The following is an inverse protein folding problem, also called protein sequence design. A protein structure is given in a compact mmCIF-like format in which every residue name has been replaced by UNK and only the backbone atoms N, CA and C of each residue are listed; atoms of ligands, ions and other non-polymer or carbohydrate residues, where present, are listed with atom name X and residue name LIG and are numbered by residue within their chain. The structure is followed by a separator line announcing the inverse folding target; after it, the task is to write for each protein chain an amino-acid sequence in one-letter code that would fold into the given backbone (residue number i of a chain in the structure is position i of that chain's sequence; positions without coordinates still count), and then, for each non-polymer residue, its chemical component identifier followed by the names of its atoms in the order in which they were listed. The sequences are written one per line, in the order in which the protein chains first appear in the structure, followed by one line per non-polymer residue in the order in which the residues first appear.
data_IF_542511145219
#
_entry.id   IF_542511145219
#
_cell.length_a   1.000
_cell.length_b   1.000
_cell.length_c   1.000
_cell.angle_alpha   90.00
_cell.angle_beta   90.00
_cell.angle_gamma   90.00
#
_symmetry.space_group_name_H-M   'P 1'
#
loop_
_entity.id
_entity.type
_entity.pdbx_description
1 polymer ?
#
# COMPACT_ATOMS: atom_id res chain seq x y z
N UNK A 1 39.92 -9.93 -27.68
CA UNK A 1 39.14 -11.28 -28.07
C UNK A 1 39.69 -11.73 -29.68
N UNK A 2 39.80 -12.87 -29.63
CA UNK A 2 40.12 -13.71 -30.77
C UNK A 2 38.90 -13.97 -31.24
N UNK A 3 38.75 -13.80 -33.18
CA UNK A 3 37.40 -15.04 -33.61
C UNK A 3 37.35 -15.58 -33.11
N UNK A 4 35.69 -16.03 -32.57
CA UNK A 4 35.32 -17.53 -31.97
C UNK A 4 35.75 -17.45 -30.43
N UNK A 5 35.99 -16.59 -29.80
CA UNK A 5 35.97 -16.49 -28.65
C UNK A 5 35.40 -16.11 -27.44
N UNK A 6 34.22 -17.49 -27.30
CA UNK A 6 33.28 -17.23 -26.02
C UNK A 6 33.50 -16.72 -24.96
N UNK A 7 33.09 -15.52 -24.40
CA UNK A 7 32.87 -14.84 -23.07
C UNK A 7 31.52 -15.31 -22.69
N UNK A 8 32.18 -16.03 -21.61
CA UNK A 8 30.90 -16.52 -20.44
C UNK A 8 31.40 -16.03 -19.14
N UNK A 9 30.04 -15.44 -18.98
CA UNK A 9 30.33 -14.34 -17.28
C UNK A 9 29.11 -14.92 -17.07
N UNK A 10 29.33 -15.03 -15.28
CA UNK A 10 28.15 -15.24 -14.38
C UNK A 10 27.60 -14.35 -13.70
N UNK A 11 26.34 -13.92 -13.66
CA UNK A 11 25.61 -12.67 -13.33
C UNK A 11 24.47 -13.58 -12.13
N UNK A 12 24.73 -12.76 -11.23
CA UNK A 12 24.50 -13.53 -9.68
C UNK A 12 23.38 -12.11 -9.50
N UNK A 13 22.40 -12.54 -9.19
CA UNK A 13 20.79 -12.13 -9.43
C UNK A 13 20.27 -12.75 -8.62
N UNK A 14 19.07 -11.98 -7.61
CA UNK A 14 17.67 -12.06 -6.87
C UNK A 14 16.74 -11.90 -7.19
N UNK A 15 15.66 -12.97 -7.29
CA UNK A 15 14.58 -12.44 -8.04
C UNK A 15 13.28 -12.60 -6.75
N UNK A 16 13.02 -11.98 -5.77
CA UNK A 16 11.20 -12.16 -5.15
C UNK A 16 10.79 -13.74 -5.32
N UNK A 17 10.44 -14.20 -4.12
CA UNK A 17 9.45 -15.34 -3.85
C UNK A 17 8.78 -15.54 -5.03
N UNK A 18 8.16 -16.74 -5.33
CA UNK A 18 7.21 -16.49 -6.85
C UNK A 18 5.86 -16.04 -6.16
N UNK A 19 5.84 -16.22 -5.30
CA UNK A 19 4.24 -15.70 -4.35
C UNK A 19 4.16 -13.99 -4.72
N UNK A 20 5.16 -13.55 -4.67
CA UNK A 20 5.31 -12.08 -5.18
C UNK A 20 5.56 -11.62 -6.10
N UNK A 21 5.96 -12.46 -6.93
CA UNK A 21 6.61 -12.14 -8.33
C UNK A 21 5.57 -12.82 -9.16
N UNK A 22 4.63 -13.41 -8.98
CA UNK A 22 3.46 -13.50 -9.68
C UNK A 22 2.88 -12.52 -10.79
N UNK A 23 2.75 -12.80 -12.30
CA UNK A 23 2.43 -11.98 -12.62
C UNK A 23 3.66 -10.93 -13.21
N UNK A 24 4.62 -11.03 -12.82
CA UNK A 24 5.47 -10.08 -12.99
C UNK A 24 6.29 -10.41 -13.98
N UNK A 25 7.28 -9.91 -15.03
CA UNK A 25 7.84 -9.83 -15.80
C UNK A 25 9.38 -9.54 -15.75
N UNK A 26 10.80 -10.71 -15.32
CA UNK A 26 11.82 -9.86 -15.40
C UNK A 26 12.81 -9.92 -16.65
N UNK A 27 13.28 -8.82 -17.39
CA UNK A 27 14.51 -8.54 -18.33
C UNK A 27 15.51 -8.47 -18.24
N UNK A 28 17.24 -9.74 -18.43
CA UNK A 28 17.58 -8.87 -18.46
C UNK A 28 18.32 -8.63 -19.95
N UNK A 29 19.04 -7.31 -19.63
CA UNK A 29 19.77 -7.04 -20.78
C UNK A 29 21.09 -6.85 -20.83
N UNK A 30 21.38 -7.42 -21.27
CA UNK A 30 23.24 -7.26 -21.96
C UNK A 30 23.92 -6.60 -23.12
N UNK A 31 23.95 -5.15 -22.60
CA UNK A 31 24.49 -4.32 -23.41
C UNK A 31 26.04 -4.04 -23.73
N UNK A 32 26.33 -4.46 -25.65
CA UNK A 32 27.70 -4.18 -25.46
C UNK A 32 28.39 -2.73 -25.75
N UNK A 33 29.02 -2.16 -25.50
CA UNK A 33 29.83 -1.06 -25.30
C UNK A 33 30.83 -1.23 -26.39
N UNK A 34 31.19 -1.57 -27.77
CA UNK A 34 32.34 -1.29 -28.32
C UNK A 34 32.79 -0.08 -28.77
N UNK A 35 33.97 0.30 -27.97
CA UNK A 35 35.02 1.32 -28.23
C UNK A 35 35.63 1.86 -29.47
N UNK A 36 35.36 0.50 -30.99
CA UNK A 36 35.46 1.25 -32.03
C UNK A 36 34.45 0.79 -32.80
N UNK A 37 34.07 2.09 -33.74
CA UNK A 37 33.38 1.61 -35.29
C UNK A 37 33.51 0.59 -35.93
N UNK A 38 34.25 -0.48 -36.19
CA UNK A 38 34.43 -1.56 -37.22
C UNK A 38 33.53 -2.58 -36.53
N UNK A 39 32.57 -2.02 -37.59
CA UNK A 39 31.48 -3.25 -37.42
C UNK A 39 31.21 -5.10 -37.22
N UNK A 40 31.56 -4.79 -36.01
CA UNK A 40 31.81 -6.31 -35.23
C UNK A 40 30.02 -6.78 -35.53
N UNK A 41 29.81 -7.73 -36.95
CA UNK A 41 28.89 -8.49 -36.88
C UNK A 41 28.49 -9.05 -35.69
N UNK A 42 27.87 -8.85 -34.51
CA UNK A 42 27.82 -9.91 -33.34
C UNK A 42 26.64 -10.51 -33.66
N UNK A 43 26.32 -11.53 -33.97
CA UNK A 43 25.31 -12.31 -34.55
C UNK A 43 24.76 -13.06 -32.96
N UNK A 44 24.25 -11.95 -32.05
CA UNK A 44 23.12 -12.36 -31.18
C UNK A 44 22.11 -13.55 -31.35
N UNK A 45 23.07 -14.67 -31.13
CA UNK A 45 22.02 -15.94 -31.64
C UNK A 45 21.41 -15.91 -29.63
N UNK A 46 20.45 -16.53 -30.06
CA UNK A 46 19.74 -16.18 -28.16
C UNK A 46 20.57 -16.52 -27.01
N UNK A 47 21.08 -15.83 -25.97
CA UNK A 47 21.69 -16.48 -25.06
C UNK A 47 21.29 -16.87 -24.40
N UNK A 48 21.84 -18.65 -24.17
CA UNK A 48 21.47 -19.76 -23.88
C UNK A 48 21.19 -19.51 -21.91
N UNK A 49 20.71 -19.50 -21.63
CA UNK A 49 20.59 -19.07 -20.39
C UNK A 49 20.76 -20.33 -19.00
N UNK A 50 21.45 -20.84 -18.70
CA UNK A 50 21.61 -21.76 -17.87
C UNK A 50 21.01 -21.49 -16.24
N UNK A 51 19.92 -21.78 -15.69
CA UNK A 51 19.59 -21.50 -14.28
C UNK A 51 20.04 -22.72 -13.38
N UNK A 52 20.99 -21.70 -12.39
CA UNK A 52 21.65 -23.65 -11.31
C UNK A 52 20.20 -23.26 -10.09
N UNK A 53 20.18 -24.11 -10.00
CA UNK A 53 19.43 -24.21 -8.71
C UNK A 53 20.04 -24.17 -7.63
N UNK A 54 19.73 -23.56 -6.12
CA UNK A 54 20.60 -23.02 -5.74
C UNK A 54 21.08 -24.79 -4.52
N UNK A 55 21.84 -24.97 -4.13
CA UNK A 55 22.57 -25.93 -3.24
C UNK A 55 22.04 -25.86 -1.28
N UNK A 56 21.79 -26.95 -0.93
CA UNK A 56 21.82 -26.71 0.37
C UNK A 56 22.61 -25.86 1.15
N UNK A 57 23.88 -25.66 1.07
CA UNK A 57 25.05 -24.66 1.18
C UNK A 57 24.10 -22.99 1.34
N UNK A 58 23.30 -22.90 0.16
CA UNK A 58 23.29 -21.45 0.08
C UNK A 58 21.64 -21.20 0.78
N UNK A 59 20.90 -22.21 1.59
CA UNK A 59 19.86 -22.15 1.75
C UNK A 59 20.12 -21.07 2.85
N UNK A 60 19.48 -20.41 3.88
CA UNK A 60 19.34 -19.01 4.48
C UNK A 60 18.46 -20.44 5.50
N UNK A 61 18.81 -19.98 7.33
CA UNK A 61 18.10 -19.95 8.17
C UNK A 61 17.55 -18.97 9.20
N UNK A 62 16.56 -18.63 8.74
CA UNK A 62 15.67 -17.54 9.17
C UNK A 62 14.63 -17.96 10.78
N UNK A 63 15.17 -17.22 12.08
CA UNK A 63 14.25 -16.51 12.87
C UNK A 63 13.89 -15.67 12.83
N UNK A 64 12.73 -15.76 12.96
CA UNK A 64 11.64 -14.34 13.04
C UNK A 64 10.80 -14.55 14.05
N UNK A 65 10.66 -13.86 14.52
CA UNK A 65 9.43 -13.25 15.76
C UNK A 65 9.22 -12.11 15.75
N UNK A 66 7.91 -12.17 15.88
CA UNK A 66 6.99 -10.85 15.99
C UNK A 66 6.55 -10.77 17.70
N UNK A 67 6.52 -9.85 18.20
CA UNK A 67 6.16 -9.05 18.95
C UNK A 67 5.15 -8.52 19.05
N UNK A 68 4.25 -8.03 19.69
CA UNK A 68 3.17 -7.03 19.72
C UNK A 68 3.68 -5.83 18.29
N UNK A 69 4.53 -5.36 19.00
CA UNK A 69 5.07 -3.86 18.47
C UNK A 69 6.61 -3.76 18.36
N UNK A 70 6.94 -4.93 17.50
CA UNK A 70 8.11 -4.97 17.46
C UNK A 70 8.54 -6.46 16.79
N UNK A 71 9.49 -6.54 15.81
CA UNK A 71 10.21 -7.63 15.27
C UNK A 71 11.71 -7.92 15.65
N UNK A 72 12.09 -9.04 15.62
CA UNK A 72 12.98 -9.68 15.88
C UNK A 72 13.82 -10.25 14.12
N UNK A 73 15.11 -10.14 13.75
CA UNK A 73 15.17 -10.78 12.32
C UNK A 73 16.42 -11.88 12.77
N UNK A 74 16.76 -12.42 12.90
CA UNK A 74 17.78 -13.09 12.63
C UNK A 74 17.96 -14.24 11.87
N UNK A 75 18.79 -13.91 10.45
CA UNK A 75 19.61 -14.60 9.28
C UNK A 75 21.01 -15.23 9.77
N UNK A 76 20.98 -16.36 9.37
CA UNK A 76 22.58 -17.17 9.28
C UNK A 76 22.32 -18.15 7.88
N UNK A 77 23.62 -18.56 7.88
CA UNK A 77 23.52 -19.41 6.93
C UNK A 77 23.53 -21.43 7.38
N UNK A 78 23.10 -21.47 6.59
CA UNK A 78 22.87 -23.26 6.71
C UNK A 78 24.08 -24.03 7.70
N UNK A 79 25.03 -23.57 8.16
CA UNK A 79 25.81 -23.76 9.21
C UNK A 79 25.62 -23.32 11.02
N UNK A 80 24.57 -22.07 10.62
CA UNK A 80 24.20 -21.17 12.03
C UNK A 80 25.26 -19.79 11.81
N UNK A 81 25.99 -19.64 11.30
CA UNK A 81 26.61 -18.27 11.45
C UNK A 81 26.05 -17.57 10.26
N UNK A 82 26.42 -16.22 11.63
CA UNK A 82 25.75 -14.77 10.66
C UNK A 82 26.42 -14.82 8.92
N UNK A 83 25.51 -14.27 8.64
CA UNK A 83 25.67 -14.02 7.33
C UNK A 83 26.57 -12.08 6.81
N UNK A 84 27.64 -12.37 5.96
CA UNK A 84 28.35 -11.14 5.82
C UNK A 84 27.50 -10.11 5.39
N UNK A 85 27.56 -8.53 4.96
CA UNK A 85 27.02 -7.74 4.77
C UNK A 85 27.34 -7.44 3.13
N UNK A 86 26.47 -6.96 2.45
CA UNK A 86 24.77 -6.53 2.82
C UNK A 86 23.79 -7.42 2.86
N UNK A 87 23.15 -7.70 3.77
CA UNK A 87 21.85 -8.50 3.44
C UNK A 87 20.67 -7.34 3.17
N UNK A 88 19.66 -7.50 2.11
CA UNK A 88 18.53 -6.84 2.23
C UNK A 88 17.56 -8.05 2.72
N UNK A 89 16.91 -6.94 3.61
CA UNK A 89 14.72 -7.44 3.32
C UNK A 89 13.77 -6.35 3.39
N UNK A 90 12.88 -7.29 2.84
CA UNK A 90 12.11 -6.83 2.62
C UNK A 90 10.82 -7.59 3.80
N UNK A 91 9.53 -6.33 4.19
CA UNK A 91 8.93 -6.82 5.11
C UNK A 91 7.06 -6.27 5.15
N UNK A 92 6.18 -7.01 5.11
CA UNK A 92 5.18 -6.62 4.43
C UNK A 92 4.00 -7.09 5.81
N UNK A 93 3.54 -6.10 6.75
CA UNK A 93 2.43 -6.57 7.41
C UNK A 93 1.05 -6.20 6.54
N UNK A 94 0.30 -7.68 6.87
CA UNK A 94 -1.10 -7.06 6.47
C UNK A 94 -1.74 -7.67 7.48
N UNK A 95 -3.21 -6.81 7.43
CA UNK A 95 -4.27 -6.83 7.97
C UNK A 95 -5.53 -7.30 7.42
N UNK A 96 -5.84 -8.04 8.01
CA UNK A 96 -7.72 -8.80 7.39
C UNK A 96 -8.43 -7.91 7.79
N UNK A 97 -9.20 -6.64 7.88
CA UNK A 97 -9.90 -5.89 7.99
C UNK A 97 -10.98 -5.72 7.02
N UNK A 98 -11.66 -6.42 7.05
CA UNK A 98 -13.10 -6.76 5.30
C UNK A 98 -12.54 -6.76 4.34
N UNK A 99 -12.98 -5.97 3.67
CA UNK A 99 -12.62 -6.05 2.61
C UNK A 99 -11.27 -5.65 2.00
N UNK A 100 -10.71 -4.86 2.43
CA UNK A 100 -9.20 -4.86 2.29
C UNK A 100 -8.09 -4.73 3.44
N UNK A 101 -6.77 -5.22 2.60
CA UNK A 101 -5.56 -5.17 3.25
C UNK A 101 -4.50 -4.21 3.31
N UNK A 102 -4.74 -3.59 4.72
CA UNK A 102 -3.68 -2.38 4.93
C UNK A 102 -2.26 -2.65 4.85
N UNK A 103 -1.70 -2.30 3.91
CA UNK A 103 0.00 -2.89 3.77
C UNK A 103 0.64 -1.54 4.15
N UNK A 104 1.35 -1.58 5.03
CA UNK A 104 2.84 -1.36 5.30
C UNK A 104 3.90 -1.99 5.33
N UNK A 105 4.96 -1.45 4.35
CA UNK A 105 6.46 -1.59 3.92
C UNK A 105 6.87 -1.64 4.91
N UNK A 106 7.62 -1.98 5.71
CA UNK A 106 8.46 -1.81 6.91
C UNK A 106 10.10 -1.48 6.03
N UNK A 107 10.26 0.18 6.50
CA UNK A 107 11.60 0.47 5.96
C UNK A 107 12.18 -0.28 6.62
N UNK A 108 13.43 -1.14 5.49
CA UNK A 108 14.09 -2.42 6.37
C UNK A 108 14.99 -2.60 5.15
N UNK A 109 15.72 -1.81 4.37
CA UNK A 109 17.42 -1.23 3.84
C UNK A 109 18.23 -1.20 5.36
N UNK A 110 17.01 -1.54 6.90
CA UNK A 110 18.35 -1.30 7.48
C UNK A 110 19.51 -2.14 8.27
N UNK A 111 20.25 -1.27 8.09
CA UNK A 111 21.24 -2.22 8.31
C UNK A 111 21.37 -3.66 9.42
N UNK A 112 21.15 -4.30 8.46
CA UNK A 112 21.92 -5.96 9.53
C UNK A 112 23.17 -5.70 10.37
N UNK A 113 23.53 -5.91 11.58
CA UNK A 113 24.32 -6.09 12.24
C UNK A 113 24.76 -7.72 12.72
N UNK A 114 25.63 -8.10 12.11
CA UNK A 114 25.87 -9.29 12.29
C UNK A 114 24.78 -10.48 12.11
N UNK A 115 24.03 -10.17 10.71
CA UNK A 115 22.92 -11.14 10.35
C UNK A 115 21.91 -10.89 11.49
N UNK A 116 21.53 -9.81 11.96
CA UNK A 116 20.87 -9.64 13.00
C UNK A 116 20.52 -8.23 12.34
N UNK A 117 18.47 -7.79 12.46
CA UNK A 117 17.66 -6.78 12.39
C UNK A 117 16.85 -6.74 13.74
N UNK A 118 16.49 -5.79 14.03
CA UNK A 118 15.19 -5.70 14.99
C UNK A 118 13.96 -4.11 14.77
N UNK A 119 13.52 -4.22 14.73
CA UNK A 119 12.53 -2.70 14.51
C UNK A 119 10.97 -2.98 15.57
N UNK A 120 10.48 -2.10 15.22
CA UNK A 120 9.30 -1.24 15.39
C UNK A 120 8.24 -1.92 14.55
N UNK A 121 7.54 -2.69 14.42
CA UNK A 121 6.16 -2.86 13.60
C UNK A 121 5.31 -1.79 12.87
N UNK A 122 4.92 -0.58 13.67
CA UNK A 122 4.38 0.30 13.56
C UNK A 122 4.51 1.33 13.24
N UNK A 123 4.39 2.11 12.45
CA UNK A 123 4.59 2.93 11.92
C UNK A 123 3.42 4.05 11.93
N UNK A 124 2.47 3.29 11.63
CA UNK A 124 0.78 3.49 11.50
C UNK A 124 0.01 2.60 11.93
N UNK A 125 -1.21 3.34 12.58
CA UNK A 125 -2.05 2.98 13.44
C UNK A 125 -2.93 1.34 12.86
N UNK A 126 -2.63 0.69 13.29
CA UNK A 126 -3.32 -1.06 12.60
C UNK A 126 -4.39 -1.28 14.24
N UNK A 127 -5.02 -1.90 13.57
CA UNK A 127 -6.37 -2.41 14.51
C UNK A 127 -6.40 -3.39 15.51
N UNK A 128 -5.80 -3.21 16.18
CA UNK A 128 -5.83 -4.61 17.21
C UNK A 128 -6.91 -5.28 17.35
N UNK A 129 -8.06 -4.96 17.26
CA UNK A 129 -8.60 -6.32 16.90
C UNK A 129 -8.60 -7.44 15.94
N UNK A 130 -7.84 -7.37 14.86
CA UNK A 130 -7.79 -8.04 13.78
C UNK A 130 -6.16 -8.79 13.92
N UNK A 131 -6.32 -10.26 13.67
CA UNK A 131 -5.12 -10.67 13.61
C UNK A 131 -4.21 -10.18 12.32
N UNK A 132 -2.77 -10.43 12.67
CA UNK A 132 -1.54 -9.26 11.90
C UNK A 132 -1.02 -10.28 10.98
N UNK A 133 -0.82 -10.56 9.60
CA UNK A 133 -0.17 -11.34 8.98
C UNK A 133 1.41 -10.75 8.36
N UNK A 134 2.15 -10.84 9.46
CA UNK A 134 3.10 -10.44 8.93
C UNK A 134 4.29 -11.57 8.15
N UNK A 135 4.49 -10.96 7.09
CA UNK A 135 5.64 -12.10 5.88
C UNK A 135 6.49 -10.46 5.36
N UNK A 136 7.64 -11.42 4.85
CA UNK A 136 8.96 -10.71 4.39
C UNK A 136 9.84 -12.02 3.41
N UNK A 137 10.55 -11.54 3.05
CA UNK A 137 11.72 -11.83 2.69
C UNK A 137 13.47 -10.92 2.52
N UNK A 138 14.26 -12.22 2.54
CA UNK A 138 15.66 -12.44 2.67
C UNK A 138 16.34 -11.81 1.56
N UNK A 139 17.34 -10.92 0.89
CA UNK A 139 18.12 -11.46 -0.12
C UNK A 139 19.68 -11.19 0.48
N UNK A 140 20.91 -12.25 0.56
CA UNK A 140 22.04 -12.15 0.87
C UNK A 140 22.69 -12.83 -0.14
N UNK A 141 23.87 -12.23 -0.75
CA UNK A 141 25.26 -12.42 -1.64
C UNK A 141 25.14 -14.04 -1.30
N UNK A 142 25.37 -14.61 -2.66
CA UNK A 142 25.12 -16.50 -2.68
C UNK A 142 24.27 -16.80 -1.96
N UNK A 143 23.49 -16.71 -1.70
CA UNK A 143 22.34 -17.27 -0.85
C UNK A 143 21.08 -17.60 -1.46
N UNK A 144 19.73 -18.29 -1.27
CA UNK A 144 18.63 -18.18 -1.83
C UNK A 144 17.63 -16.77 -0.74
N UNK A 145 16.92 -16.12 -1.54
CA UNK A 145 15.82 -15.50 -1.02
C UNK A 145 14.89 -16.67 -0.39
N UNK A 146 14.40 -16.40 0.53
CA UNK A 146 14.11 -17.45 1.72
C UNK A 146 12.43 -16.29 2.43
N UNK A 147 11.23 -17.16 2.22
CA UNK A 147 10.14 -16.34 2.88
C UNK A 147 10.14 -16.62 3.94
N UNK A 148 9.72 -15.63 4.90
CA UNK A 148 9.56 -15.90 6.38
C UNK A 148 7.96 -15.22 6.78
N UNK A 149 7.10 -15.46 7.41
CA UNK A 149 5.76 -15.44 7.98
C UNK A 149 5.69 -15.54 9.31
N UNK A 150 4.34 -15.09 9.41
CA UNK A 150 4.07 -15.35 11.37
C UNK A 150 2.88 -14.67 11.21
N UNK A 151 1.93 -15.10 11.69
CA UNK A 151 0.61 -14.41 12.65
C UNK A 151 0.81 -14.17 14.08
N UNK A 152 -0.03 -12.95 13.78
CA UNK A 152 0.44 -12.41 15.63
C UNK A 152 -1.46 -12.46 15.50
N UNK A 153 -1.94 -13.00 16.60
CA UNK A 153 -2.95 -13.17 17.33
C UNK A 153 -3.36 -11.44 17.49
N UNK A 154 -4.62 -11.88 17.41
CA UNK A 154 -5.55 -10.53 17.79
C UNK A 154 -5.43 -10.03 19.10
N UNK A 155 -4.79 -8.96 19.45
CA UNK A 155 -4.74 -8.35 20.90
C UNK A 155 -6.19 -8.08 21.87
N UNK A 156 -6.94 -7.87 21.17
CA UNK A 156 -8.44 -7.45 21.65
C UNK A 156 -9.60 -8.53 20.85
N UNK A 157 -9.13 -9.74 20.96
CA UNK A 157 -10.22 -10.37 20.76
C UNK A 157 -12.22 -10.35 20.71
N UNK A 158 -12.50 -10.06 19.51
CA UNK A 158 -13.76 -9.77 19.49
C UNK A 158 -15.06 -9.62 21.07
N UNK A 159 -14.94 -8.39 21.72
CA UNK A 159 -15.66 -8.27 22.96
C UNK A 159 -14.98 -7.74 24.40
N UNK A 160 -13.64 -7.08 23.55
CA UNK A 160 -13.13 -6.53 24.64
C UNK A 160 -12.05 -5.36 24.21
N UNK A 161 -13.18 -3.76 24.25
CA UNK A 161 -12.13 -2.52 24.24
C UNK A 161 -11.05 -2.86 24.51
N UNK A 162 -9.88 -2.85 23.79
CA UNK A 162 -8.30 -2.37 23.91
C UNK A 162 -7.94 -1.37 22.82
N UNK A 163 -7.46 -0.31 23.21
CA UNK A 163 -7.29 0.95 22.79
C UNK A 163 -8.51 1.54 22.15
N UNK A 164 -9.41 1.83 23.33
CA UNK A 164 -10.05 3.10 23.55
C UNK A 164 -8.84 4.18 23.52
N UNK A 165 -7.60 4.36 22.97
CA UNK A 165 -7.10 5.68 23.18
C UNK A 165 -7.90 6.32 23.15
N UNK A 166 -7.97 7.61 23.94
CA UNK A 166 -9.16 8.52 24.20
C UNK A 166 -9.50 9.25 23.01
N UNK A 167 -9.58 8.69 21.84
CA UNK A 167 -10.30 8.71 20.77
C UNK A 167 -11.72 9.53 21.36
N UNK A 168 -12.10 11.39 20.82
CA UNK A 168 -13.11 11.71 21.06
C UNK A 168 -14.10 11.11 20.30
N UNK A 169 -15.54 11.13 20.99
CA UNK A 169 -16.37 10.10 20.77
C UNK A 169 -16.77 10.27 19.02
N UNK A 170 -17.17 9.71 18.35
CA UNK A 170 -17.14 9.72 16.86
C UNK A 170 -18.61 10.31 16.85
N UNK A 171 -19.14 11.23 16.56
CA UNK A 171 -20.66 11.92 16.58
C UNK A 171 -20.87 11.41 15.06
N UNK A 172 -22.11 10.52 15.50
CA UNK A 172 -22.85 10.16 14.04
C UNK A 172 -24.70 10.50 14.12
N UNK A 173 -24.45 11.00 13.19
CA UNK A 173 -26.10 11.93 12.63
C UNK A 173 -26.45 11.45 11.68
N UNK A 174 -27.78 10.96 11.43
CA UNK A 174 -28.88 10.84 10.42
C UNK A 174 -28.82 11.65 9.59
N UNK A 175 -28.83 13.15 9.59
CA UNK A 175 -28.43 14.35 8.71
C UNK A 175 -27.84 15.27 8.76
N UNK A 176 -27.39 15.54 7.23
CA UNK A 176 -26.12 16.27 7.32
C UNK A 176 -27.09 17.77 7.94
N UNK A 177 -27.65 18.65 7.96
CA UNK A 177 -28.22 19.45 8.67
C UNK A 177 -27.89 19.57 10.11
N UNK A 178 -28.12 18.63 10.35
CA UNK A 178 -28.02 18.25 11.73
C UNK A 178 -26.52 18.33 12.38
N UNK A 179 -25.96 17.54 11.29
CA UNK A 179 -24.28 17.53 11.77
C UNK A 179 -23.63 18.69 11.36
N UNK A 180 -24.41 19.25 10.67
CA UNK A 180 -23.72 21.27 9.74
C UNK A 180 -24.37 21.87 11.16
N UNK A 181 -25.15 22.05 11.97
CA UNK A 181 -25.79 22.36 13.18
C UNK A 181 -24.69 22.82 14.12
N UNK A 182 -23.92 21.24 14.36
CA UNK A 182 -22.76 20.87 15.12
C UNK A 182 -21.74 21.28 15.58
N UNK A 183 -21.27 21.54 14.15
CA UNK A 183 -19.92 21.46 13.41
C UNK A 183 -19.25 23.07 12.75
N UNK A 184 -18.39 23.26 13.64
CA UNK A 184 -17.58 24.29 13.48
C UNK A 184 -16.74 24.90 11.73
N UNK A 185 -17.38 24.20 10.98
CA UNK A 185 -16.77 23.93 9.56
C UNK A 185 -18.06 23.79 9.00
N UNK A 186 -17.76 23.82 7.58
CA UNK A 186 -18.74 23.66 6.42
C UNK A 186 -18.71 22.03 5.93
N UNK A 187 -19.44 21.16 5.83
CA UNK A 187 -20.20 19.78 5.88
C UNK A 187 -20.94 20.13 3.88
N UNK A 188 -19.65 19.51 3.01
CA UNK A 188 -20.20 19.64 1.92
C UNK A 188 -20.82 18.53 1.68
N UNK A 189 -21.86 18.18 0.32
CA UNK A 189 -22.66 17.21 0.08
C UNK A 189 -22.79 17.09 -1.27
N UNK A 190 -23.05 16.00 -2.04
CA UNK A 190 -23.44 16.16 -2.90
C UNK A 190 -25.11 16.16 -3.53
N UNK A 191 -25.35 17.66 -4.50
CA UNK A 191 -26.79 17.89 -4.60
C UNK A 191 -27.36 17.15 -5.67
N UNK A 192 -26.30 16.47 -6.49
CA UNK A 192 -27.06 15.55 -7.64
C UNK A 192 -26.83 13.80 -7.29
N UNK A 193 -28.18 13.61 -6.42
CA UNK A 193 -27.67 12.00 -6.37
C UNK A 193 -28.52 11.56 -7.20
N UNK A 194 -28.81 10.44 -7.37
CA UNK A 194 -29.58 9.44 -8.26
C UNK A 194 -31.48 9.68 -7.46
N UNK A 195 -32.33 9.21 -7.56
CA UNK A 195 -33.65 10.07 -7.05
C UNK A 195 -34.05 9.18 -6.20
N UNK A 196 -33.29 7.41 -6.01
CA UNK A 196 -33.47 6.98 -4.68
C UNK A 196 -32.61 6.34 -4.15
N UNK A 197 -31.84 7.44 -3.65
CA UNK A 197 -30.53 7.45 -2.59
C UNK A 197 -30.70 7.88 -1.33
N UNK A 198 -30.93 7.38 -0.17
CA UNK A 198 -30.68 7.60 1.24
C UNK A 198 -29.58 7.70 1.12
N UNK A 199 -29.46 9.08 2.08
CA UNK A 199 -28.68 9.14 3.29
C UNK A 199 -28.93 8.15 4.36
N UNK A 200 -27.72 7.77 4.78
CA UNK A 200 -27.92 6.67 6.59
C UNK A 200 -26.93 7.45 7.36
N UNK A 201 -26.29 7.57 7.59
CA UNK A 201 -25.26 8.58 8.27
C UNK A 201 -24.47 9.71 7.68
N UNK A 202 -24.16 10.61 8.58
CA UNK A 202 -23.04 10.98 8.35
C UNK A 202 -22.13 10.98 10.05
N UNK A 203 -20.72 11.06 9.44
CA UNK A 203 -20.04 10.89 11.34
C UNK A 203 -18.75 11.85 11.12
N UNK A 204 -18.55 12.04 11.82
CA UNK A 204 -17.66 13.26 11.93
C UNK A 204 -16.59 12.65 13.45
N UNK A 205 -15.50 12.12 12.53
CA UNK A 205 -14.12 11.73 13.50
C UNK A 205 -13.36 12.49 13.72
N UNK A 206 -12.93 13.21 15.16
CA UNK A 206 -11.91 14.41 15.53
C UNK A 206 -10.34 13.56 15.27
N UNK A 207 -9.46 14.67 15.30
CA UNK A 207 -8.32 14.20 14.87
C UNK A 207 -6.96 13.39 15.71
N UNK A 208 -8.02 12.74 17.13
CA UNK A 208 -7.27 11.95 17.90
C UNK A 208 -7.56 10.69 18.23
N UNK A 209 -8.07 10.16 17.01
CA UNK A 209 -8.71 8.69 16.85
C UNK A 209 -7.91 7.82 16.18
N UNK A 210 -6.79 8.07 15.34
CA UNK A 210 -6.03 7.05 14.95
C UNK A 210 -4.12 8.31 14.11
N UNK A 211 -4.10 9.57 15.16
CA UNK A 211 -2.32 10.11 14.72
C UNK A 211 -2.84 10.63 13.72
N UNK A 212 -4.24 10.88 13.24
CA UNK A 212 -4.67 11.62 11.71
C UNK A 212 -4.12 13.41 12.05
N UNK A 213 -4.10 14.00 11.36
CA UNK A 213 -3.69 15.37 11.22
C UNK A 213 -5.18 15.93 10.88
N UNK A 214 -6.07 15.50 11.06
CA UNK A 214 -7.44 15.98 10.03
C UNK A 214 -8.48 15.41 10.67
N UNK A 215 -9.81 16.20 11.19
CA UNK A 215 -10.88 15.91 11.10
C UNK A 215 -11.80 15.41 9.66
N UNK A 216 -12.00 14.40 9.85
CA UNK A 216 -12.90 13.58 8.82
C UNK A 216 -14.36 13.58 8.88
N UNK A 217 -14.95 14.13 7.79
CA UNK A 217 -16.30 13.83 7.49
C UNK A 217 -16.58 12.63 6.51
N UNK A 218 -17.46 11.63 7.19
CA UNK A 218 -17.83 10.60 6.02
C UNK A 218 -19.54 10.60 6.14
N UNK A 219 -19.67 10.70 5.24
CA UNK A 219 -21.23 10.19 4.76
C UNK A 219 -21.70 9.12 4.06
N UNK A 220 -22.56 8.60 4.50
CA UNK A 220 -22.66 6.83 3.61
C UNK A 220 -24.44 6.86 2.90
N UNK A 221 -24.38 7.22 1.80
CA UNK A 221 -25.66 6.75 1.11
C UNK A 221 -25.92 5.74 0.58
N UNK A 222 -27.17 4.96 0.53
CA UNK A 222 -27.69 3.53 -0.04
C UNK A 222 -28.42 4.04 -1.45
N UNK A 223 -27.67 3.30 -2.07
CA UNK A 223 -28.24 3.64 -3.19
C UNK A 223 -29.51 1.93 -3.79
N UNK A 224 -29.95 1.90 -4.84
CA UNK A 224 -30.64 0.32 -4.89
C UNK A 224 -29.84 -0.90 -4.92
N UNK A 225 -28.62 -0.20 -6.02
CA UNK A 225 -27.02 -1.32 -6.31
C UNK A 225 -25.93 -0.95 -5.24
N UNK A 226 -26.24 -0.80 -4.16
CA UNK A 226 -24.56 -0.36 -3.57
C UNK A 226 -24.84 0.70 -2.62
N UNK A 227 -23.44 1.15 -2.29
CA UNK A 227 -23.46 2.28 -1.27
C UNK A 227 -22.71 3.45 -2.12
N UNK A 228 -23.25 4.71 -1.74
CA UNK A 228 -22.04 5.82 -2.12
C UNK A 228 -21.54 6.51 -0.97
N UNK A 229 -20.11 6.38 -0.92
CA UNK A 229 -19.25 6.97 0.45
C UNK A 229 -18.59 8.37 -0.15
N UNK A 230 -19.01 9.50 0.67
CA UNK A 230 -18.21 10.58 0.56
C UNK A 230 -17.07 10.76 1.70
N UNK A 231 -16.09 10.90 1.91
CA UNK A 231 -15.01 11.77 2.75
C UNK A 231 -14.66 12.93 2.38
N UNK A 232 -14.78 13.74 3.19
CA UNK A 232 -13.82 15.42 3.45
C UNK A 232 -13.35 15.44 4.39
N UNK A 233 -12.26 15.72 4.62
CA UNK A 233 -10.78 15.63 4.83
C UNK A 233 -10.66 17.43 5.43
N UNK A 234 -10.70 17.63 6.74
CA UNK A 234 -10.52 18.93 7.21
C UNK A 234 -9.07 19.22 7.86
N UNK A 235 -8.00 19.47 7.43
CA UNK A 235 -6.46 20.09 8.31
C UNK A 235 -5.96 21.46 7.57
N UNK A 236 -5.55 22.03 8.98
CA UNK A 236 -4.36 23.47 8.54
C UNK A 236 -3.25 23.26 8.46
N UNK A 237 -1.99 23.52 7.79
CA UNK A 237 -2.28 23.57 6.37
C UNK A 237 -2.88 22.18 5.45
N UNK A 238 -3.91 22.43 4.66
CA UNK A 238 -3.02 21.29 3.71
C UNK A 238 -2.28 21.93 2.78
N UNK A 239 -1.64 21.47 2.83
CA UNK A 239 0.08 21.63 1.78
C UNK A 239 -0.30 21.05 0.49
N UNK A 240 -0.47 21.83 -0.61
CA UNK A 240 -0.74 21.80 -2.08
C UNK A 240 -0.32 19.72 -2.25
N UNK A 241 0.14 19.16 -1.47
CA UNK A 241 0.69 18.09 -1.83
C UNK A 241 0.08 16.77 -1.76
N UNK A 242 -1.50 16.93 -1.00
CA UNK A 242 -2.15 16.50 -1.80
C UNK A 242 -2.65 14.85 -0.98
N UNK A 243 -1.75 14.67 0.19
CA UNK A 243 -1.05 13.42 0.47
C UNK A 243 -2.34 12.15 1.13
N UNK A 244 -3.70 13.16 1.14
CA UNK A 244 -4.58 11.65 1.58
C UNK A 244 -5.23 10.88 1.01
N UNK A 245 -5.65 10.92 -0.26
CA UNK A 245 -6.37 10.43 -1.27
C UNK A 245 -6.02 9.25 -1.29
N UNK A 246 -6.46 7.79 -1.55
CA UNK A 246 -6.64 6.40 -2.10
C UNK A 246 -6.11 6.06 -3.52
N UNK A 247 -6.60 7.43 -4.01
CA UNK A 247 -6.64 7.15 -5.77
C UNK A 247 -5.51 8.20 -6.31
N UNK A 248 -4.91 9.19 -4.87
CA UNK A 248 -3.44 9.89 -5.51
C UNK A 248 -2.71 9.04 -5.30
N UNK A 249 -2.92 8.06 -4.06
CA UNK A 249 -1.45 7.66 -3.42
C UNK A 249 -1.48 6.19 -4.49
N UNK A 250 -2.16 5.80 -5.31
CA UNK A 250 -2.18 4.73 -6.57
C UNK A 250 -1.13 4.43 -6.97
N UNK A 251 -0.25 3.39 -7.65
CA UNK A 251 0.87 3.23 -8.29
C UNK A 251 0.45 4.22 -9.47
N UNK A 252 -1.36 3.51 -10.33
CA UNK A 252 -1.22 4.05 -11.71
C UNK A 252 -2.67 4.82 -11.57
N UNK A 253 -2.82 6.61 -11.01
CA UNK A 253 -4.20 6.80 -10.98
C UNK A 253 -4.17 7.52 -12.58
N UNK A 254 -5.49 7.36 -12.88
CA UNK A 254 -5.62 8.25 -14.09
C UNK A 254 -6.40 9.55 -13.34
N UNK A 255 -5.82 10.83 -13.93
CA UNK A 255 -6.07 12.34 -13.63
C UNK A 255 -6.78 12.60 -14.29
N UNK A 256 -8.04 13.51 -13.95
CA UNK A 256 -9.34 13.79 -14.03
C UNK A 256 -9.08 15.77 -13.68
N UNK A 257 -9.99 15.54 -14.36
CA UNK A 257 -10.48 17.37 -13.69
C UNK A 257 -12.07 16.98 -12.73
N UNK A 258 -12.30 17.82 -11.73
CA UNK A 258 -13.35 17.99 -10.85
C UNK A 258 -13.55 19.83 -10.89
N UNK A 259 -14.27 20.32 -11.33
CA UNK A 259 -14.40 21.94 -11.73
C UNK A 259 -12.80 22.33 -12.28
N UNK A 260 -12.21 23.40 -11.71
CA UNK A 260 -10.85 23.54 -12.23
C UNK A 260 -9.75 23.25 -11.21
N UNK A 261 -10.17 22.17 -10.59
CA UNK A 261 -9.24 21.61 -9.69
C UNK A 261 -8.65 20.10 -10.49
N UNK A 262 -7.13 19.85 -10.19
CA UNK A 262 -6.36 18.70 -10.43
C UNK A 262 -7.02 17.40 -9.73
N UNK A 263 -7.71 15.95 -10.16
CA UNK A 263 -8.49 15.11 -9.45
C UNK A 263 -8.05 13.73 -9.95
N UNK A 264 -7.77 12.78 -8.92
CA UNK A 264 -7.32 11.30 -9.33
C UNK A 264 -7.94 10.61 -9.40
N UNK A 265 -8.20 9.10 -10.11
CA UNK A 265 -9.30 8.66 -10.13
C UNK A 265 -8.61 7.21 -10.36
N UNK A 266 -8.93 6.09 -9.56
CA UNK A 266 -8.88 4.86 -9.81
C UNK A 266 -10.16 3.71 -10.23
N UNK A 267 -10.09 3.19 -10.44
CA UNK A 267 -10.99 1.54 -10.45
C UNK A 267 -10.39 0.04 -9.50
N UNK A 268 -11.31 0.53 -8.07
CA UNK A 268 -10.82 -1.05 -7.06
C UNK A 268 -11.60 -1.42 -7.47
N UNK A 269 -11.36 -3.08 -8.04
CA UNK A 269 -12.66 -4.24 -7.97
C UNK A 269 -13.87 -3.46 -8.63
N UNK A 270 -14.76 -3.24 -7.62
CA UNK A 270 -15.84 -3.08 -8.23
C UNK A 270 -16.37 -1.16 -7.80
N UNK A 271 -15.77 -0.51 -7.68
CA UNK A 271 -15.88 0.94 -7.30
C UNK A 271 -14.63 1.86 -7.61
N UNK A 272 -15.16 2.98 -8.37
CA UNK A 272 -14.80 4.15 -8.56
C UNK A 272 -14.05 4.55 -6.70
N UNK A 273 -13.19 5.06 -6.93
CA UNK A 273 -12.61 5.89 -6.02
C UNK A 273 -11.82 7.54 -7.03
N UNK A 274 -12.23 8.75 -6.34
CA UNK A 274 -12.25 9.65 -6.66
C UNK A 274 -11.68 10.76 -5.91
N UNK A 275 -10.60 11.43 -5.59
CA UNK A 275 -10.16 12.16 -5.10
C UNK A 275 -9.94 13.79 -5.64
N UNK A 276 -9.68 14.49 -4.79
CA UNK A 276 -9.71 15.99 -5.55
C UNK A 276 -9.50 16.88 -4.04
N UNK A 277 -9.74 18.27 -4.44
CA UNK A 277 -9.30 19.48 -3.17
C UNK A 277 -10.56 20.34 -4.08
N UNK A 278 -10.62 21.06 -2.82
CA UNK A 278 -12.04 22.23 -3.15
C UNK A 278 -12.17 23.09 -1.83
N UNK A 279 -11.62 24.40 -1.93
CA UNK A 279 -11.90 25.09 -0.63
C UNK A 279 -11.14 24.99 0.64
N UNK A 280 -9.94 24.16 0.18
CA UNK A 280 -9.22 24.25 1.24
C UNK A 280 -9.07 22.55 2.08
N UNK A 281 -10.59 21.92 1.63
CA UNK A 281 -10.97 20.89 1.91
C UNK A 281 -10.28 19.55 1.34
N UNK A 282 -9.98 18.38 1.35
CA UNK A 282 -9.77 17.51 0.66
C UNK A 282 -11.00 16.20 0.31
N UNK A 283 -11.57 15.58 -0.33
CA UNK A 283 -12.37 14.87 -1.01
C UNK A 283 -11.41 13.63 -1.72
N UNK A 284 -12.52 12.31 -0.89
CA UNK A 284 -12.53 11.34 -1.60
C UNK A 284 -14.08 10.24 -1.74
N UNK A 285 -14.56 10.26 -3.15
CA UNK A 285 -16.09 9.72 -3.26
C UNK A 285 -15.72 8.59 -3.25
N UNK A 286 -16.46 7.62 -3.15
CA UNK A 286 -16.46 6.52 -3.37
C UNK A 286 -18.01 5.93 -3.96
N UNK A 287 -18.29 5.15 -5.37
CA UNK A 287 -19.07 5.00 -5.79
C UNK A 287 -19.32 3.04 -6.79
N UNK A 288 -20.19 2.82 -6.50
CA UNK A 288 -20.02 1.27 -7.26
C UNK A 288 -19.59 1.51 -8.75
N UNK A 289 -18.80 1.21 -9.37
CA UNK A 289 -18.64 0.76 -10.96
C UNK A 289 -20.30 0.46 -11.63
N UNK A 290 -21.03 -0.91 -11.47
CA UNK A 290 -21.78 -1.20 -11.97
C UNK A 290 -23.40 -0.08 -11.81
N UNK A 291 -23.39 0.84 -10.87
CA UNK A 291 -24.33 1.54 -10.75
C UNK A 291 -23.46 3.41 -11.45
N UNK A 292 -22.46 3.44 -11.61
CA UNK A 292 -21.95 4.81 -12.39
C UNK A 292 -20.68 4.65 -13.11
N UNK A 293 -21.01 5.36 -14.31
CA UNK A 293 -20.11 5.32 -14.99
C UNK A 293 -18.33 6.51 -14.84
N UNK A 294 -17.76 6.53 -14.85
CA UNK A 294 -16.56 7.51 -14.74
C UNK A 294 -17.10 9.18 -14.96
N UNK A 295 -17.93 8.96 -16.01
CA UNK A 295 -17.99 10.94 -16.29
C UNK A 295 -18.95 11.47 -14.94
N UNK A 296 -20.49 9.89 -14.96
CA UNK A 296 -21.46 10.23 -13.73
C UNK A 296 -20.63 9.75 -12.44
N UNK A 297 -19.31 9.88 -12.10
CA UNK A 297 -18.22 9.86 -10.83
C UNK A 297 -18.25 11.24 -10.78
N UNK A 298 -17.46 11.96 -11.67
CA UNK A 298 -16.86 13.44 -11.89
C UNK A 298 -17.94 13.85 -11.73
N UNK A 299 -19.43 14.27 -12.48
CA UNK A 299 -20.20 14.92 -12.42
C UNK A 299 -21.29 14.81 -11.03
N UNK A 300 -21.29 13.65 -10.21
CA UNK A 300 -21.22 13.54 -8.62
C UNK A 300 -20.21 14.43 -7.65
N UNK A 301 -19.08 14.73 -7.80
CA UNK A 301 -18.08 15.13 -7.56
C UNK A 301 -18.41 16.68 -7.76
N UNK A 302 -18.42 17.50 -8.83
CA UNK A 302 -18.37 18.33 -9.20
C UNK A 302 -20.24 19.01 -8.63
N UNK A 303 -20.61 18.08 -8.09
CA UNK A 303 -22.15 18.91 -7.25
C UNK A 303 -22.01 18.44 -5.97
N UNK A 304 -21.19 18.40 -5.55
CA UNK A 304 -20.26 18.83 -3.97
C UNK A 304 -20.48 20.21 -3.52
N UNK A 305 -21.19 20.53 -2.37
CA UNK A 305 -21.28 21.99 -2.36
C UNK A 305 -21.92 22.22 -0.47
#
# INVERSE_FOLDING_TARGET
LSAGQVLTNTLRFQIPPWEQAQGHAFTIRALANTTRPTAMDLATAPLSLHVIEPGAAQQLNIDFKVEQDKYQLRVTDATGKPLPNPIWAHTEVSQEIGEGAAYSGLAGSGDFTNGKASGELFGEPFDARYPLHVRGWIAAPDHVTTVFERDIAALYPQGKNGRQANAAPKAVYRSIVKAQDEASFHIYHPTNLPADTQLKRVTITPPESMGAQWIEVTQFYKLTDGTLKLRQFISKPMTDQGIWGIAYQASKPERVRVHSADAYVIQDKTQWILDWTQDDFGFELWAPVKTFSLAQVIALAESVK
#
